data_IF_756563550188
#
_entry.id   IF_756563550188
#
_cell.length_a   1.000
_cell.length_b   1.000
_cell.length_c   1.000
_cell.angle_alpha   90.00
_cell.angle_beta   90.00
_cell.angle_gamma   90.00
#
_symmetry.space_group_name_H-M   'P 1'
#
loop_
_entity.id
_entity.type
_entity.pdbx_description
1 polymer ?
#
# COMPACT_ATOMS: atom_id res chain seq x y z
N UNK A 1 25.06 -27.81 -19.21
CA UNK A 1 25.07 -26.88 -20.14
C UNK A 1 24.17 -25.49 -19.98
N UNK A 2 24.35 -24.39 -19.43
CA UNK A 2 23.81 -23.35 -19.37
C UNK A 2 23.18 -22.39 -20.51
N UNK A 3 21.99 -22.29 -20.75
CA UNK A 3 21.03 -21.30 -21.12
C UNK A 3 21.04 -20.12 -20.20
N UNK A 4 21.79 -19.03 -20.37
CA UNK A 4 22.03 -17.55 -19.10
C UNK A 4 20.46 -16.64 -19.87
N UNK A 5 19.56 -16.15 -19.15
CA UNK A 5 18.80 -15.09 -19.49
C UNK A 5 19.13 -13.43 -19.85
N UNK A 6 19.14 -12.89 -20.79
CA UNK A 6 19.34 -11.58 -20.92
C UNK A 6 18.37 -10.79 -21.12
N UNK A 7 17.58 -10.22 -19.95
CA UNK A 7 16.51 -8.74 -20.09
C UNK A 7 17.31 -8.07 -20.31
N UNK A 8 17.19 -6.82 -21.47
CA UNK A 8 18.07 -5.57 -22.03
C UNK A 8 17.02 -4.44 -21.18
N UNK A 9 17.55 -3.71 -21.01
CA UNK A 9 17.59 -2.34 -20.61
C UNK A 9 16.86 -1.57 -21.79
N UNK A 10 15.99 -0.30 -21.48
CA UNK A 10 15.71 0.65 -22.12
C UNK A 10 16.27 1.67 -20.93
N UNK A 11 17.20 2.18 -21.00
CA UNK A 11 17.71 3.22 -20.50
C UNK A 11 16.73 4.61 -21.69
N UNK A 12 16.31 5.48 -20.80
CA UNK A 12 16.31 7.00 -21.43
C UNK A 12 17.17 7.67 -21.22
N UNK A 13 18.03 8.33 -22.65
CA UNK A 13 18.33 9.37 -23.21
C UNK A 13 17.24 10.76 -23.15
N UNK A 14 17.92 11.55 -21.98
CA UNK A 14 17.45 12.98 -22.06
C UNK A 14 18.86 13.23 -22.29
N UNK A 15 19.28 14.93 -22.78
CA UNK A 15 20.59 16.03 -22.71
C UNK A 15 19.74 16.98 -24.10
N UNK A 16 20.55 18.30 -23.54
CA UNK A 16 19.45 19.35 -23.09
C UNK A 16 19.99 21.13 -23.63
N UNK A 17 19.00 22.20 -23.36
CA UNK A 17 19.44 23.24 -23.59
C UNK A 17 19.31 24.23 -24.66
N UNK A 18 18.66 25.19 -24.29
CA UNK A 18 18.82 26.11 -24.85
C UNK A 18 18.00 27.39 -24.87
N UNK A 19 18.48 28.35 -24.46
CA UNK A 19 18.34 29.65 -23.65
C UNK A 19 17.76 30.98 -24.47
N UNK A 20 17.73 32.04 -23.15
CA UNK A 20 17.72 33.55 -23.43
C UNK A 20 16.01 34.24 -23.90
N UNK A 21 15.27 34.97 -23.20
CA UNK A 21 15.68 36.22 -22.95
C UNK A 21 14.76 36.66 -21.94
N UNK A 22 14.52 37.26 -20.68
CA UNK A 22 15.14 38.80 -20.38
C UNK A 22 13.81 39.87 -20.50
N UNK A 23 13.59 40.38 -19.24
CA UNK A 23 13.33 41.82 -18.75
C UNK A 23 12.63 41.29 -17.33
N UNK A 24 13.48 42.30 -16.37
CA UNK A 24 12.69 43.65 -15.69
C UNK A 24 11.66 43.48 -14.85
N UNK A 25 11.65 44.19 -13.67
CA UNK A 25 12.66 45.19 -12.79
C UNK A 25 12.35 45.26 -11.46
N UNK A 26 13.05 45.79 -10.58
CA UNK A 26 12.41 46.48 -9.20
C UNK A 26 11.67 46.26 -8.43
N UNK A 27 11.98 46.00 -7.18
CA UNK A 27 11.78 46.66 -6.16
C UNK A 27 12.49 46.78 -4.28
N UNK A 28 13.31 47.33 -3.92
CA UNK A 28 13.66 47.68 -2.59
C UNK A 28 14.25 46.64 -1.26
N UNK A 29 15.40 46.43 -0.57
CA UNK A 29 16.08 46.63 0.10
C UNK A 29 15.26 46.73 1.51
N UNK A 30 15.76 46.64 2.77
CA UNK A 30 16.80 45.97 3.51
C UNK A 30 16.48 45.77 4.63
N UNK A 31 17.17 45.41 6.08
CA UNK A 31 16.87 44.54 7.02
C UNK A 31 17.43 44.80 8.20
N UNK A 32 16.58 44.21 9.25
CA UNK A 32 17.53 43.66 11.04
C UNK A 32 17.51 42.61 11.55
N UNK A 33 18.49 41.95 11.76
CA UNK A 33 19.40 42.17 12.92
C UNK A 33 18.62 40.84 13.97
N UNK A 34 19.52 39.65 14.18
CA UNK A 34 20.00 39.53 14.92
C UNK A 34 19.94 39.15 16.63
N UNK A 35 20.22 37.96 16.82
CA UNK A 35 20.64 37.73 18.33
C UNK A 35 20.36 35.94 18.97
N UNK A 36 21.35 35.00 18.16
CA UNK A 36 22.74 35.04 19.60
C UNK A 36 23.03 34.53 20.64
N UNK A 37 23.25 33.90 21.09
CA UNK A 37 24.10 33.21 22.14
C UNK A 37 23.07 31.88 23.22
N UNK A 38 24.14 30.93 23.46
CA UNK A 38 24.60 29.55 24.19
C UNK A 38 24.02 28.48 24.38
N UNK A 39 24.77 27.65 24.07
CA UNK A 39 26.30 27.37 24.76
C UNK A 39 25.77 26.72 26.36
N UNK A 40 25.86 25.62 26.83
CA UNK A 40 26.57 24.78 28.10
C UNK A 40 26.60 23.79 27.45
N UNK A 41 27.87 23.01 27.99
CA UNK A 41 28.49 21.92 28.04
C UNK A 41 28.27 20.64 29.65
N UNK A 42 27.96 19.54 29.28
CA UNK A 42 28.89 18.81 29.70
C UNK A 42 28.93 18.44 32.07
N UNK A 43 28.60 17.19 31.68
CA UNK A 43 29.17 16.77 33.61
C UNK A 43 28.62 14.59 32.80
N UNK A 44 29.45 13.63 32.83
CA UNK A 44 30.35 13.38 33.48
C UNK A 44 30.03 12.26 34.30
N UNK A 45 30.96 11.01 34.20
CA UNK A 45 30.74 9.85 34.98
C UNK A 45 30.78 9.15 36.24
N UNK A 46 30.74 8.30 36.80
CA UNK A 46 31.37 7.18 37.00
C UNK A 46 30.34 5.87 36.76
N UNK A 47 31.24 4.79 36.04
CA UNK A 47 32.31 3.92 36.02
C UNK A 47 31.81 3.03 37.87
N UNK A 48 31.21 1.72 37.43
CA UNK A 48 32.18 0.21 37.93
C UNK A 48 31.70 -0.70 37.24
N UNK A 49 32.66 -1.89 36.93
CA UNK A 49 32.54 -3.48 36.63
C UNK A 49 34.10 -3.39 37.89
N UNK A 50 34.04 -4.99 38.36
CA UNK A 50 34.41 -5.96 37.68
C UNK A 50 34.31 -7.45 38.19
N UNK A 51 34.53 -8.51 36.74
CA UNK A 51 35.31 -10.02 37.12
C UNK A 51 35.18 -10.48 38.31
N UNK A 52 34.71 -11.73 37.26
CA UNK A 52 35.51 -13.25 37.52
C UNK A 52 34.15 -14.21 37.35
N UNK A 53 34.78 -15.18 36.24
CA UNK A 53 35.93 -16.46 36.50
C UNK A 53 34.95 -17.57 37.04
N UNK A 54 35.22 -18.97 36.66
CA UNK A 54 36.44 -19.91 35.44
C UNK A 54 35.51 -21.51 35.22
N UNK A 55 35.68 -21.70 34.41
CA UNK A 55 36.05 -23.09 34.25
C UNK A 55 36.09 -24.14 35.10
N UNK A 56 35.49 -25.45 35.19
CA UNK A 56 36.00 -27.15 34.04
C UNK A 56 35.02 -27.97 34.24
N UNK A 57 35.34 -28.74 33.25
CA UNK A 57 35.54 -30.41 32.90
C UNK A 57 33.98 -31.72 33.27
N UNK A 58 33.93 -32.66 31.96
CA UNK A 58 33.92 -33.75 32.31
C UNK A 58 32.46 -34.31 31.86
N UNK A 59 32.31 -35.53 31.61
CA UNK A 59 33.69 -36.31 30.48
C UNK A 59 32.36 -37.78 29.78
N UNK A 60 31.78 -38.41 28.97
CA UNK A 60 31.79 -39.59 28.46
C UNK A 60 30.26 -40.46 29.09
N UNK A 61 29.61 -40.66 27.89
CA UNK A 61 30.12 -41.65 26.69
C UNK A 61 28.48 -42.71 26.28
N UNK A 62 29.26 -42.29 24.44
CA UNK A 62 28.41 -43.52 23.58
C UNK A 62 26.87 -44.39 24.30
N UNK A 63 26.05 -43.91 23.28
CA UNK A 63 25.57 -44.87 23.14
C UNK A 63 24.73 -44.46 21.35
N UNK A 64 24.74 -45.35 20.11
CA UNK A 64 24.32 -44.53 19.12
C UNK A 64 22.93 -45.49 18.68
N UNK A 65 22.28 -44.88 17.89
CA UNK A 65 21.59 -45.21 16.90
C UNK A 65 20.04 -46.08 16.76
N UNK A 66 19.06 -45.29 17.40
CA UNK A 66 18.23 -45.10 16.84
C UNK A 66 17.32 -43.92 15.81
N UNK A 67 17.13 -43.94 14.34
CA UNK A 67 16.45 -43.29 13.69
C UNK A 67 14.92 -43.71 13.92
N UNK A 68 13.85 -42.83 14.46
CA UNK A 68 13.67 -41.67 12.75
C UNK A 68 12.63 -40.56 13.76
N UNK A 69 13.60 -39.09 13.56
CA UNK A 69 12.21 -37.70 13.71
C UNK A 69 11.41 -37.49 12.91
N UNK A 70 10.20 -38.42 13.43
CA UNK A 70 8.97 -38.21 12.95
C UNK A 70 8.58 -36.67 12.64
N UNK A 71 8.77 -36.38 11.29
CA UNK A 71 8.24 -35.15 10.73
C UNK A 71 6.49 -34.21 11.34
N UNK A 72 7.68 -33.42 11.91
CA UNK A 72 6.78 -32.31 12.60
C UNK A 72 6.08 -31.52 11.68
N UNK A 73 4.43 -31.60 11.68
CA UNK A 73 4.01 -30.56 10.71
C UNK A 73 4.50 -29.51 10.91
N UNK A 74 5.04 -28.97 9.68
CA UNK A 74 5.44 -27.08 9.60
C UNK A 74 4.33 -26.30 10.12
N UNK A 75 4.40 -25.58 11.28
CA UNK A 75 3.42 -24.73 11.18
C UNK A 75 2.28 -24.32 10.23
N UNK A 76 1.52 -24.23 10.08
CA UNK A 76 0.76 -23.78 8.84
C UNK A 76 0.10 -22.51 9.53
N UNK A 77 0.64 -21.81 8.99
CA UNK A 77 0.77 -20.26 9.14
C UNK A 77 -0.98 -19.96 9.15
N UNK A 78 -1.61 -20.15 9.66
CA UNK A 78 -2.82 -19.79 10.58
C UNK A 78 -3.31 -17.99 10.17
N UNK A 79 -3.47 -17.42 9.21
CA UNK A 79 -4.02 -15.92 9.35
C UNK A 79 -4.78 -15.84 10.36
N UNK A 80 -3.72 -14.75 11.44
CA UNK A 80 -3.95 -14.35 12.45
C UNK A 80 -6.12 -14.05 11.87
N UNK A 81 -7.11 -14.31 12.42
CA UNK A 81 -8.59 -13.87 12.76
C UNK A 81 -8.36 -12.22 12.13
N UNK A 82 -8.23 -11.51 11.47
CA UNK A 82 -7.85 -9.93 10.99
C UNK A 82 -9.24 -9.18 11.55
N UNK A 83 -8.63 -8.75 13.09
CA UNK A 83 -9.28 -8.08 13.85
C UNK A 83 -9.61 -6.44 12.87
N UNK A 84 -10.93 -6.20 12.46
CA UNK A 84 -11.11 -4.85 12.55
C UNK A 84 -11.46 -4.03 13.42
N UNK A 85 -10.83 -2.54 13.80
CA UNK A 85 -11.52 -2.01 14.17
C UNK A 85 -13.18 -1.77 14.15
N UNK A 86 -13.77 -1.63 15.11
CA UNK A 86 -14.99 -1.18 15.41
C UNK A 86 -15.80 -0.35 14.54
N UNK A 87 -16.78 -0.16 13.66
CA UNK A 87 -16.96 1.12 12.76
C UNK A 87 -17.13 2.48 13.94
N UNK A 88 -16.56 2.93 13.73
CA UNK A 88 -16.69 4.67 14.24
C UNK A 88 -18.30 5.03 13.76
N UNK A 89 -18.55 4.86 12.52
CA UNK A 89 -20.14 5.55 12.50
C UNK A 89 -21.28 4.34 12.63
N UNK A 90 -22.02 4.77 13.35
CA UNK A 90 -23.30 3.81 13.56
C UNK A 90 -24.41 4.46 13.05
N UNK A 91 -24.37 4.85 11.55
CA UNK A 91 -25.13 5.07 10.75
C UNK A 91 -25.13 4.69 9.32
N UNK A 92 -23.60 4.45 9.08
CA UNK A 92 -23.61 4.64 7.55
C UNK A 92 -22.19 3.68 7.43
N UNK A 93 -22.51 2.56 7.02
CA UNK A 93 -21.24 1.31 6.74
C UNK A 93 -20.77 1.16 5.02
N UNK A 94 -21.60 1.80 4.00
CA UNK A 94 -21.17 1.98 2.77
C UNK A 94 -21.68 3.27 2.05
N UNK A 95 -21.72 3.41 0.57
CA UNK A 95 -21.93 4.67 0.15
C UNK A 95 -23.31 4.85 0.47
N UNK A 96 -24.05 3.86 -0.17
CA UNK A 96 -25.72 4.37 0.16
C UNK A 96 -26.22 4.83 1.37
N UNK A 97 -26.02 4.10 2.55
CA UNK A 97 -26.21 4.00 3.66
C UNK A 97 -25.29 5.30 4.36
N UNK A 98 -25.21 5.94 3.72
CA UNK A 98 -24.00 7.62 4.07
C UNK A 98 -24.49 8.35 2.71
N UNK A 99 -25.29 8.43 1.70
CA UNK A 99 -25.57 9.24 1.05
C UNK A 99 -27.37 9.19 2.14
N UNK A 100 -28.32 8.18 2.20
CA UNK A 100 -29.13 8.66 3.27
C UNK A 100 -28.94 9.31 4.67
N UNK A 101 -28.05 9.05 5.50
CA UNK A 101 -27.50 9.45 6.16
C UNK A 101 -27.59 11.28 6.00
N UNK A 102 -26.22 11.91 5.02
CA UNK A 102 -26.37 13.16 4.28
C UNK A 102 -27.93 13.13 4.45
N UNK A 103 -28.41 13.20 3.80
CA UNK A 103 -30.40 13.84 3.31
C UNK A 103 -30.79 13.80 4.40
N UNK A 104 -30.75 12.77 5.43
CA UNK A 104 -31.51 12.99 6.59
C UNK A 104 -31.11 14.10 7.86
N UNK A 105 -29.60 14.29 7.75
CA UNK A 105 -29.26 15.21 8.81
C UNK A 105 -29.10 16.42 8.46
N UNK A 106 -29.24 16.57 7.00
CA UNK A 106 -28.71 17.93 5.94
C UNK A 106 -27.56 18.21 6.20
N UNK A 107 -26.71 17.46 5.66
CA UNK A 107 -24.88 17.80 6.10
C UNK A 107 -24.60 18.29 4.55
N UNK A 108 -24.31 19.31 4.45
CA UNK A 108 -24.01 19.97 3.61
C UNK A 108 -22.80 19.45 2.07
N UNK A 109 -23.22 18.79 0.98
CA UNK A 109 -22.00 18.19 0.57
C UNK A 109 -20.86 18.82 -0.19
N UNK A 110 -20.55 19.95 0.30
CA UNK A 110 -19.58 20.88 0.28
C UNK A 110 -19.01 21.07 1.30
N UNK A 111 -19.00 20.53 2.49
CA UNK A 111 -18.13 20.06 3.64
C UNK A 111 -17.26 19.14 3.25
N UNK A 112 -16.22 19.49 4.31
CA UNK A 112 -15.19 18.64 4.46
C UNK A 112 -15.08 17.36 4.70
N UNK A 113 -16.27 17.12 6.08
CA UNK A 113 -16.58 15.51 5.69
C UNK A 113 -17.51 15.02 4.72
N UNK A 114 -18.18 15.49 4.10
CA UNK A 114 -19.07 14.90 3.35
C UNK A 114 -18.20 14.60 1.99
N UNK A 115 -17.16 15.40 1.55
CA UNK A 115 -16.01 15.15 0.40
C UNK A 115 -15.14 13.81 0.92
N UNK A 116 -14.91 13.99 2.09
CA UNK A 116 -13.75 13.06 2.39
C UNK A 116 -14.47 11.29 2.68
N UNK A 117 -15.60 11.63 3.24
CA UNK A 117 -16.34 10.29 3.53
C UNK A 117 -16.98 9.53 2.39
N UNK A 118 -17.73 11.15 1.46
CA UNK A 118 -18.43 10.16 -0.07
C UNK A 118 -16.82 9.41 -0.87
N UNK A 119 -15.78 10.12 -0.79
CA UNK A 119 -14.50 9.97 -1.92
C UNK A 119 -14.02 8.37 -1.02
N UNK A 120 -13.75 8.02 0.43
CA UNK A 120 -13.29 6.91 1.16
C UNK A 120 -14.51 5.86 0.36
N UNK A 121 -16.02 6.01 0.35
CA UNK A 121 -16.39 4.86 0.36
C UNK A 121 -16.72 4.53 -1.48
N UNK A 122 -16.77 5.65 -1.62
CA UNK A 122 -16.20 5.75 -3.99
C UNK A 122 -15.03 4.44 -4.12
N UNK A 123 -14.02 5.00 -3.16
CA UNK A 123 -12.54 4.07 -3.66
C UNK A 123 -12.96 2.82 -2.83
N UNK A 124 -14.16 2.46 -1.94
CA UNK A 124 -13.79 1.16 -1.40
C UNK A 124 -14.59 0.23 -2.24
N UNK A 125 -15.84 0.98 -2.90
CA UNK A 125 -16.75 0.15 -3.89
C UNK A 125 -15.81 0.30 -5.11
N UNK A 126 -15.13 0.86 -5.77
CA UNK A 126 -14.58 1.04 -6.88
C UNK A 126 -13.10 0.30 -6.96
N UNK A 127 -12.30 -0.20 -5.69
CA UNK A 127 -11.09 -0.93 -5.08
C UNK A 127 -11.69 -2.50 -5.55
N UNK A 128 -13.09 -2.37 -4.78
CA UNK A 128 -13.93 -4.04 -4.87
C UNK A 128 -13.75 -4.72 -6.30
N UNK A 129 -13.66 -3.95 -7.49
CA UNK A 129 -14.00 -4.39 -8.39
C UNK A 129 -12.24 -5.25 -9.18
N UNK A 130 -11.36 -4.85 -8.28
CA UNK A 130 -10.24 -5.41 -8.30
C UNK A 130 -9.46 -6.44 -7.60
N UNK A 131 -10.83 -6.59 -6.73
CA UNK A 131 -10.39 -7.86 -5.19
C UNK A 131 -10.79 -7.49 -3.92
N UNK A 132 -10.35 -5.82 -3.77
CA UNK A 132 -10.11 -5.31 -2.90
C UNK A 132 -11.61 -5.63 -1.87
N UNK A 133 -10.69 -6.00 -0.50
CA UNK A 133 -12.36 -6.15 0.35
C UNK A 133 -11.95 -5.11 1.60
N UNK A 134 -12.59 -4.06 1.47
CA UNK A 134 -12.41 -2.61 2.08
C UNK A 134 -13.36 -2.89 3.12
N UNK A 135 -12.96 -2.24 4.75
CA UNK A 135 -13.75 -1.26 5.75
C UNK A 135 -13.18 0.15 5.78
N UNK A 136 -14.12 0.64 5.92
CA UNK A 136 -14.21 2.08 6.21
C UNK A 136 -13.49 2.29 8.03
N UNK A 137 -12.79 2.93 8.11
CA UNK A 137 -12.12 2.95 9.73
C UNK A 137 -12.07 4.05 10.05
N UNK A 138 -11.64 5.11 8.95
CA UNK A 138 -11.31 6.90 9.18
C UNK A 138 -12.53 7.82 9.98
N UNK A 139 -11.59 8.59 10.72
CA UNK A 139 -12.18 9.15 11.54
C UNK A 139 -11.16 9.91 12.67
N UNK A 140 -11.63 10.53 13.74
CA UNK A 140 -10.56 10.98 14.79
C UNK A 140 -9.68 9.69 15.26
N UNK A 141 -8.26 9.80 15.52
CA UNK A 141 -7.40 9.20 15.74
C UNK A 141 -7.16 7.73 15.45
N UNK A 142 -7.57 7.96 13.69
CA UNK A 142 -7.39 6.89 12.98
C UNK A 142 -5.91 6.37 12.57
N UNK A 143 -4.80 7.87 12.89
CA UNK A 143 -3.39 7.25 12.68
C UNK A 143 -3.28 8.07 11.12
N UNK A 144 -4.11 8.33 10.41
CA UNK A 144 -4.18 8.69 9.11
C UNK A 144 -4.52 7.44 7.75
N UNK A 145 -5.48 6.03 8.40
CA UNK A 145 -6.09 5.13 7.41
C UNK A 145 -7.37 5.37 7.80
N UNK A 146 -7.76 5.38 6.46
CA UNK A 146 -9.01 5.32 5.82
C UNK A 146 -9.71 4.62 5.68
N UNK A 147 -9.34 3.16 5.13
CA UNK A 147 -9.46 2.03 5.13
C UNK A 147 -8.32 1.25 5.36
N UNK A 148 -9.29 -0.11 5.77
CA UNK A 148 -8.67 -1.74 5.86
C UNK A 148 -9.30 -2.61 5.51
N UNK A 149 -8.39 -3.65 5.26
CA UNK A 149 -8.93 -4.85 4.12
C UNK A 149 -7.74 -5.51 3.69
N UNK A 150 -8.27 -6.36 2.70
CA UNK A 150 -7.53 -7.62 2.01
C UNK A 150 -7.68 -7.24 0.96
N UNK A 151 -6.56 -7.58 -0.33
CA UNK A 151 -6.35 -7.71 -1.87
C UNK A 151 -5.95 -9.00 -2.22
N UNK A 152 -7.48 -9.67 -2.54
CA UNK A 152 -7.40 -10.67 -3.13
C UNK A 152 -6.82 -10.78 -4.56
N UNK A 153 -5.41 -10.96 -5.29
CA UNK A 153 -5.09 -11.07 -6.68
C UNK A 153 -5.69 -11.99 -7.19
N UNK A 154 -7.14 -11.90 -7.57
CA UNK A 154 -7.32 -13.09 -8.48
C UNK A 154 -6.82 -13.57 -9.89
N UNK A 155 -5.99 -14.79 -9.05
CA UNK A 155 -5.33 -15.83 -10.26
C UNK A 155 -5.97 -16.44 -10.74
N UNK A 156 -6.68 -16.09 -11.82
CA UNK A 156 -7.14 -17.03 -12.94
C UNK A 156 -6.84 -18.23 -13.19
N UNK A 157 -7.42 -19.07 -13.34
CA UNK A 157 -7.24 -20.52 -13.70
C UNK A 157 -7.35 -20.06 -15.16
N UNK A 158 -6.20 -20.26 -16.13
CA UNK A 158 -6.38 -19.99 -17.89
C UNK A 158 -7.62 -20.76 -18.50
N UNK A 159 -8.44 -19.60 -18.71
CA UNK A 159 -9.63 -19.94 -19.95
C UNK A 159 -8.97 -20.60 -20.77
N UNK A 160 -8.36 -21.44 -20.82
CA UNK A 160 -7.30 -22.83 -22.04
C UNK A 160 -8.38 -23.55 -21.87
N UNK A 161 -9.11 -23.56 -22.93
CA UNK A 161 -10.06 -24.77 -23.36
C UNK A 161 -8.79 -25.96 -23.95
N UNK A 162 -8.45 -26.20 -23.15
CA UNK A 162 -7.59 -27.70 -23.57
C UNK A 162 -7.60 -29.24 -22.61
N UNK A 163 -7.90 -29.85 -22.14
CA UNK A 163 -8.12 -30.63 -21.35
C UNK A 163 -6.61 -31.83 -21.46
N UNK A 164 -5.42 -30.61 -21.03
CA UNK A 164 -4.20 -31.68 -21.32
C UNK A 164 -3.95 -31.80 -19.65
N UNK A 165 -4.75 -33.65 -19.54
CA UNK A 165 -3.86 -33.87 -18.34
C UNK A 165 -2.28 -33.60 -17.48
N UNK A 166 -2.73 -32.39 -16.88
CA UNK A 166 -1.35 -31.67 -16.18
C UNK A 166 -1.71 -32.07 -14.68
N UNK A 167 -0.75 -33.12 -14.30
CA UNK A 167 -1.10 -33.71 -12.80
C UNK A 167 -1.28 -32.34 -11.87
N UNK A 168 -2.15 -32.81 -10.90
CA UNK A 168 -2.76 -31.73 -9.93
C UNK A 168 -2.01 -31.30 -9.11
N UNK A 169 -0.93 -30.11 -9.55
CA UNK A 169 -0.83 -29.27 -8.56
C UNK A 169 -1.65 -28.34 -8.12
N UNK A 170 -2.32 -28.42 -6.70
CA UNK A 170 -2.97 -27.24 -6.48
C UNK A 170 -2.84 -25.73 -7.45
N UNK A 171 -3.41 -25.25 -7.93
CA UNK A 171 -3.04 -23.58 -7.92
C UNK A 171 -2.71 -22.61 -6.61
N UNK A 172 -1.46 -22.58 -6.38
CA UNK A 172 -1.04 -22.03 -5.05
C UNK A 172 -1.47 -21.03 -5.18
N UNK A 173 -2.52 -21.10 -4.07
CA UNK A 173 -3.59 -19.86 -3.75
C UNK A 173 -3.17 -18.86 -2.94
N UNK A 174 -2.06 -18.09 -3.38
CA UNK A 174 -1.13 -16.88 -2.53
C UNK A 174 -2.08 -16.40 -1.37
N UNK A 175 -2.35 -16.18 -0.06
CA UNK A 175 -2.80 -15.49 0.82
C UNK A 175 -2.83 -14.21 0.56
N UNK A 176 -4.49 -13.69 0.62
CA UNK A 176 -4.50 -11.95 0.35
C UNK A 176 -3.63 -11.33 0.79
N UNK A 177 -3.20 -10.21 0.32
CA UNK A 177 -2.26 -8.96 0.72
C UNK A 177 -3.34 -8.52 1.99
N UNK A 178 -2.68 -8.24 3.00
CA UNK A 178 -3.14 -6.91 3.97
C UNK A 178 -3.01 -5.61 3.02
N UNK A 179 -4.06 -4.95 3.66
CA UNK A 179 -3.86 -3.22 3.23
C UNK A 179 -4.23 -2.63 3.89
N UNK A 180 -3.25 -1.56 4.43
CA UNK A 180 -3.65 -0.03 5.14
C UNK A 180 -3.84 0.89 3.48
N UNK A 181 -5.02 1.64 3.64
CA UNK A 181 -5.48 2.52 2.55
C UNK A 181 -5.50 4.08 3.29
N UNK A 182 -4.78 5.21 2.51
CA UNK A 182 -5.18 6.28 2.94
C UNK A 182 -5.86 7.08 1.83
N UNK A 183 -6.99 7.56 2.01
CA UNK A 183 -7.96 8.80 0.85
C UNK A 183 -8.00 10.18 0.98
N UNK A 184 -7.14 10.92 -0.09
CA UNK A 184 -7.45 11.97 0.37
C UNK A 184 -7.84 12.43 -1.19
N UNK A 185 -9.21 13.72 -0.77
CA UNK A 185 -9.07 14.72 -1.74
C UNK A 185 -8.31 15.96 -1.58
N UNK A 186 -7.61 16.66 -2.98
CA UNK A 186 -6.56 17.75 -2.27
C UNK A 186 -6.12 18.26 -4.26
N UNK A 187 -6.67 19.72 -3.75
CA UNK A 187 -6.14 20.39 -5.22
C UNK A 187 -4.51 19.74 -5.51
N UNK A 188 -4.04 19.74 -4.61
CA UNK A 188 -1.91 19.93 -4.42
C UNK A 188 -1.46 18.69 -4.06
N UNK A 189 -1.54 17.46 -4.66
CA UNK A 189 -0.87 16.05 -4.06
C UNK A 189 0.59 16.81 -3.93
N UNK A 190 1.29 16.59 -2.44
CA UNK A 190 2.38 16.64 -2.36
C UNK A 190 3.25 15.22 -1.99
N UNK A 191 4.86 15.18 -1.91
CA UNK A 191 5.40 13.90 -1.68
C UNK A 191 5.14 13.88 -0.02
N UNK A 192 4.54 15.03 0.60
CA UNK A 192 4.75 14.43 2.51
C UNK A 192 3.71 13.90 2.61
N UNK A 193 2.59 13.59 1.61
CA UNK A 193 1.61 12.68 1.50
C UNK A 193 2.10 11.06 2.04
N UNK A 194 3.38 10.72 1.06
CA UNK A 194 3.49 9.38 1.26
C UNK A 194 4.59 9.59 2.59
N UNK A 195 4.79 10.28 2.90
CA UNK A 195 5.88 10.20 4.50
C UNK A 195 4.61 9.95 6.02
N UNK A 196 3.52 10.79 5.27
CA UNK A 196 1.94 10.79 6.50
C UNK A 196 1.65 9.15 6.26
N UNK A 197 1.68 8.55 4.91
CA UNK A 197 1.23 7.02 5.02
C UNK A 197 2.32 6.31 5.43
N UNK A 198 4.27 6.92 5.46
CA UNK A 198 4.60 6.08 6.07
C UNK A 198 4.10 5.47 7.56
N UNK A 199 3.82 7.01 8.10
CA UNK A 199 3.51 6.79 9.92
C UNK A 199 2.59 5.93 10.13
N UNK A 200 1.28 6.29 9.12
CA UNK A 200 0.33 4.96 8.64
C UNK A 200 1.07 3.60 9.17
N UNK A 201 2.14 2.87 8.69
CA UNK A 201 1.97 1.63 9.08
C UNK A 201 2.54 1.20 10.48
N UNK A 202 3.02 2.40 11.43
CA UNK A 202 3.40 1.70 12.74
C UNK A 202 2.26 2.28 13.14
N UNK A 203 1.60 3.49 13.31
CA UNK A 203 -0.03 3.70 13.95
C UNK A 203 -1.70 2.85 13.54
N UNK A 204 -1.34 2.22 12.48
CA UNK A 204 -2.80 0.98 12.22
C UNK A 204 -3.09 0.12 12.96
N UNK A 205 -3.76 -0.57 13.27
CA UNK A 205 -4.63 -1.42 14.35
C UNK A 205 -3.97 -2.40 14.38
N UNK A 206 -4.26 -3.48 15.61
CA UNK A 206 -3.27 -4.49 15.48
C UNK A 206 -3.66 -5.57 14.31
N UNK A 207 -2.67 -6.32 14.20
CA UNK A 207 -2.60 -6.80 12.62
C UNK A 207 -2.43 -6.39 11.31
N UNK A 208 -2.49 -5.55 11.34
CA UNK A 208 -2.52 -4.24 10.62
C UNK A 208 -1.01 -3.59 10.10
N UNK A 209 -0.57 -3.31 11.52
CA UNK A 209 0.78 -2.63 12.02
C UNK A 209 2.06 -3.23 11.26
N UNK A 210 3.34 -2.94 10.18
CA UNK A 210 4.48 -3.00 10.42
C UNK A 210 5.13 -2.70 11.11
N UNK A 211 6.25 -3.50 12.40
CA UNK A 211 7.16 -2.82 13.16
C UNK A 211 8.00 -2.40 12.27
N UNK A 212 8.85 -3.13 11.28
CA UNK A 212 9.89 -3.02 10.17
C UNK A 212 9.56 -3.60 8.49
N UNK A 213 9.68 -2.15 7.82
CA UNK A 213 9.99 -2.37 6.33
C UNK A 213 10.32 -3.73 5.90
N UNK A 214 11.52 -4.72 6.73
CA UNK A 214 12.25 -5.97 6.02
C UNK A 214 11.18 -6.62 6.70
N UNK A 215 9.66 -6.68 7.46
CA UNK A 215 9.11 -7.94 8.14
C UNK A 215 8.51 -8.41 6.92
N UNK A 216 8.13 -10.01 6.33
CA UNK A 216 7.64 -10.28 5.42
C UNK A 216 5.99 -10.63 6.06
N UNK A 217 5.71 -9.69 6.93
CA UNK A 217 4.27 -9.62 7.29
C UNK A 217 2.87 -9.57 6.38
N UNK A 218 3.37 -8.96 5.25
CA UNK A 218 2.25 -8.97 3.88
C UNK A 218 1.41 -7.43 3.67
N UNK A 219 1.86 -6.83 4.45
CA UNK A 219 0.66 -5.43 4.49
C UNK A 219 1.28 -4.43 3.58
N UNK A 220 0.68 -4.27 2.63
CA UNK A 220 0.61 -3.00 1.98
C UNK A 220 0.13 -1.55 2.17
N UNK A 221 0.68 -0.80 1.91
CA UNK A 221 0.21 1.01 1.83
C UNK A 221 0.06 1.55 0.20
N UNK A 222 -1.40 1.67 0.41
CA UNK A 222 -2.04 2.43 -0.82
C UNK A 222 -2.24 3.89 -0.34
N UNK A 223 -1.61 4.77 -0.89
CA UNK A 223 -2.66 6.47 -1.24
C UNK A 223 -3.31 6.41 -2.24
N UNK A 224 -4.08 6.92 -2.05
CA UNK A 224 -5.46 7.22 -3.00
C UNK A 224 -5.76 8.75 -2.99
N UNK A 225 -5.83 9.21 -4.28
CA UNK A 225 -5.73 10.80 -4.44
C UNK A 225 -7.24 10.84 -5.72
N UNK A 226 -7.70 12.04 -5.64
CA UNK A 226 -8.18 12.03 -6.84
C UNK A 226 -7.70 12.74 -8.14
N UNK A 227 -6.25 12.97 -7.75
CA UNK A 227 -5.68 13.36 -9.20
C UNK A 227 -4.59 12.45 -9.34
N UNK A 228 -3.74 12.72 -10.36
CA UNK A 228 -2.92 11.73 -10.81
C UNK A 228 -1.61 12.15 -10.07
N UNK A 229 -0.82 10.79 -9.84
CA UNK A 229 0.92 10.70 -8.98
C UNK A 229 1.41 12.16 -9.70
N UNK A 230 1.85 13.03 -8.71
CA UNK A 230 3.26 13.82 -9.17
C UNK A 230 4.51 13.33 -9.81
N UNK A 231 5.50 13.98 -9.90
CA UNK A 231 6.67 13.18 -9.84
C UNK A 231 7.39 13.34 -8.81
N UNK A 232 7.09 14.37 -7.75
CA UNK A 232 7.67 14.00 -6.16
C UNK A 232 6.79 13.36 -5.82
N UNK A 233 5.60 12.76 -5.92
CA UNK A 233 4.82 11.49 -5.29
C UNK A 233 5.41 10.03 -5.73
N UNK A 234 5.78 10.42 -6.89
CA UNK A 234 6.17 8.89 -7.37
C UNK A 234 7.58 8.77 -7.26
N UNK A 235 8.51 9.71 -6.88
CA UNK A 235 9.90 9.85 -6.50
C UNK A 235 9.75 9.29 -4.71
N UNK A 236 8.85 9.98 -3.93
CA UNK A 236 9.10 9.49 -2.92
C UNK A 236 8.25 8.33 -2.15
N UNK A 237 7.29 7.56 -3.36
CA UNK A 237 7.37 6.42 -3.06
C UNK A 237 8.10 5.87 -3.50
N UNK A 238 9.18 5.72 -4.86
CA UNK A 238 9.97 4.62 -5.02
C UNK A 238 11.23 4.76 -3.95
N UNK A 239 11.41 5.93 -3.15
CA UNK A 239 12.36 5.93 -2.13
C UNK A 239 11.81 5.55 -0.92
N UNK A 240 10.65 5.44 -0.70
CA UNK A 240 10.13 4.51 0.19
C UNK A 240 10.81 3.00 0.78
N UNK A 241 11.05 2.83 1.54
CA UNK A 241 11.44 1.23 2.33
C UNK A 241 10.21 0.39 2.89
N UNK A 242 8.73 1.22 3.02
CA UNK A 242 7.57 0.11 2.89
C UNK A 242 7.30 0.10 1.95
N UNK A 243 6.34 -1.18 2.07
CA UNK A 243 5.84 -1.56 0.62
C UNK A 243 4.33 -0.35 0.46
N UNK A 244 4.57 -0.15 -0.88
CA UNK A 244 3.84 1.33 -1.00
C UNK A 244 3.15 0.87 -2.57
N UNK A 245 1.70 1.13 -2.52
CA UNK A 245 0.98 1.72 -3.77
C UNK A 245 0.57 3.42 -3.74
N UNK A 246 0.56 3.07 -4.81
CA UNK A 246 -0.67 5.09 -5.82
C UNK A 246 -1.69 4.45 -6.29
N UNK A 247 -2.53 4.86 -5.80
CA UNK A 247 -4.15 5.06 -7.24
C UNK A 247 -4.12 5.90 -7.17
N UNK A 248 -4.78 6.26 -8.12
CA UNK A 248 -5.60 7.60 -8.76
C UNK A 248 -7.17 7.02 -8.97
N UNK A 249 -8.20 7.65 -8.40
CA UNK A 249 -9.47 7.31 -8.40
C UNK A 249 -10.18 9.05 -8.75
N UNK A 250 -10.97 9.04 -9.81
CA UNK A 250 -11.58 10.16 -10.07
C UNK A 250 -13.17 9.82 -8.87
N UNK A 251 -13.45 11.23 -8.44
CA UNK A 251 -14.45 11.47 -7.80
C UNK A 251 -15.82 10.55 -8.02
N UNK A 252 -15.94 9.92 -9.63
CA UNK A 252 -16.85 9.16 -9.82
C UNK A 252 -16.67 7.60 -10.08
N UNK A 253 -15.12 7.35 -8.97
CA UNK A 253 -14.96 5.82 -8.85
C UNK A 253 -14.22 4.91 -10.09
N UNK A 254 -13.65 6.06 -10.85
CA UNK A 254 -12.41 5.62 -11.86
C UNK A 254 -11.35 5.50 -11.53
N UNK A 255 -10.75 4.37 -11.72
CA UNK A 255 -9.21 4.01 -11.53
C UNK A 255 -8.53 4.59 -12.66
N UNK A 256 -7.91 5.37 -12.79
CA UNK A 256 -7.02 6.00 -14.23
C UNK A 256 -5.49 5.76 -14.11
N UNK A 257 -4.87 5.42 -12.94
CA UNK A 257 -3.43 5.07 -12.43
C UNK A 257 -3.64 4.01 -11.30
N UNK A 258 -2.55 3.09 -11.41
CA UNK A 258 -2.09 2.12 -10.18
C UNK A 258 -0.78 2.10 -10.22
N UNK A 259 -0.06 2.64 -9.61
CA UNK A 259 1.62 1.97 -8.94
C UNK A 259 1.81 1.69 -8.01
N UNK A 260 3.07 1.30 -7.90
CA UNK A 260 3.98 0.44 -6.74
C UNK A 260 5.13 0.30 -6.71
N UNK A 261 6.16 0.46 -5.52
CA UNK A 261 7.03 0.40 -5.34
C UNK A 261 7.83 -1.06 -5.28
N UNK A 262 9.36 -1.26 -5.63
CA UNK A 262 10.00 -2.36 -5.68
C UNK A 262 9.80 -3.20 -4.28
N UNK A 263 9.74 -2.64 -3.05
CA UNK A 263 9.12 -3.02 -1.87
C UNK A 263 7.55 -3.83 -2.24
N UNK A 264 6.55 -3.22 -2.60
CA UNK A 264 5.53 -3.84 -2.78
C UNK A 264 5.45 -5.00 -3.64
N UNK A 265 6.07 -5.23 -4.84
CA UNK A 265 6.92 -6.51 -5.44
C UNK A 265 7.31 -7.68 -4.56
N UNK A 266 7.91 -7.29 -3.39
CA UNK A 266 9.00 -8.35 -2.37
C UNK A 266 7.85 -8.68 -1.81
N UNK A 267 6.43 -7.96 -1.63
CA UNK A 267 5.91 -8.46 -0.71
C UNK A 267 4.53 -9.16 -0.80
N UNK A 268 4.55 -9.40 -2.39
CA UNK A 268 3.37 -10.50 -3.09
C UNK A 268 2.87 -9.52 -4.29
N UNK A 269 3.51 -8.77 -4.75
CA UNK A 269 3.41 -8.00 -6.35
C UNK A 269 3.85 -8.84 -7.22
N UNK A 270 5.07 -9.30 -7.24
CA UNK A 270 5.49 -10.20 -7.91
C UNK A 270 4.45 -10.65 -9.22
N UNK A 271 5.05 -10.23 -10.45
CA UNK A 271 4.35 -10.71 -11.42
C UNK A 271 2.67 -9.48 -11.99
N UNK A 272 2.70 -9.02 -11.13
CA UNK A 272 1.88 -8.16 -11.09
C UNK A 272 1.95 -7.08 -11.96
N UNK A 273 0.82 -6.60 -12.97
CA UNK A 273 1.30 -5.08 -13.84
C UNK A 273 0.19 -4.48 -13.78
N UNK A 274 -0.38 -3.53 -14.37
CA UNK A 274 -1.01 -2.53 -14.31
C UNK A 274 -1.34 -1.92 -15.95
N UNK A 275 -2.03 -1.83 -16.95
CA UNK A 275 -2.28 -1.23 -17.86
C UNK A 275 -3.03 -0.44 -18.29
N UNK A 276 -3.33 0.90 -19.11
CA UNK A 276 -3.91 1.17 -19.29
C UNK A 276 -4.87 0.62 -20.51
N UNK A 277 -6.20 0.88 -20.64
CA UNK A 277 -7.53 0.35 -21.34
C UNK A 277 -8.45 1.36 -21.17
N UNK A 278 -8.69 2.11 -22.85
CA UNK A 278 -9.64 3.22 -23.65
C UNK A 278 -11.09 2.11 -23.21
N UNK A 279 -11.48 2.90 -22.69
CA UNK A 279 -12.92 2.70 -22.15
C UNK A 279 -14.02 3.61 -22.63
N UNK A 280 -15.35 3.09 -23.14
CA UNK A 280 -16.09 4.55 -23.70
C UNK A 280 -16.27 5.71 -22.95
N UNK A 281 -16.25 5.58 -21.44
CA UNK A 281 -16.49 6.31 -20.28
C UNK A 281 -15.00 6.76 -20.31
N UNK A 282 -13.88 6.41 -20.84
CA UNK A 282 -12.82 7.26 -20.94
C UNK A 282 -11.71 6.06 -20.63
N UNK A 283 -10.63 6.86 -19.99
CA UNK A 283 -8.92 6.00 -19.49
C UNK A 283 -9.10 5.24 -18.58
N UNK A 284 -9.43 3.72 -18.22
CA UNK A 284 -9.21 3.20 -17.11
C UNK A 284 -7.95 2.00 -17.07
N UNK A 285 -7.17 1.75 -15.78
CA UNK A 285 -6.71 0.77 -15.35
C UNK A 285 -7.29 -0.40 -15.34
N UNK A 286 -6.38 -1.68 -16.05
CA UNK A 286 -7.02 -3.05 -16.01
C UNK A 286 -4.79 -3.64 -15.33
N UNK A 287 -5.74 -4.32 -14.21
CA UNK A 287 -4.69 -5.24 -13.92
C UNK A 287 -4.39 -6.13 -14.75
N UNK A 288 -2.85 -6.57 -14.32
CA UNK A 288 -2.20 -7.95 -15.40
C UNK A 288 -1.69 -8.87 -14.06
N UNK A 289 -1.60 -9.95 -14.54
CA UNK A 289 -1.09 -11.38 -14.15
C UNK A 289 0.13 -11.92 -14.91
N UNK A 290 1.40 -11.20 -14.74
CA UNK A 290 2.48 -12.41 -15.99
C UNK A 290 2.51 -11.70 -17.22
N UNK A 291 1.81 -10.80 -17.58
CA UNK A 291 1.07 -10.33 -18.92
C UNK A 291 -0.17 -10.45 -19.22
N UNK A 292 -0.95 -11.26 -18.40
CA UNK A 292 -2.11 -11.39 -18.86
C UNK A 292 -3.23 -10.53 -18.11
N UNK A 293 -4.06 -10.06 -18.66
CA UNK A 293 -5.26 -9.08 -17.66
C UNK A 293 -5.91 -9.82 -17.41
N UNK A 294 -6.11 -9.18 -15.88
CA UNK A 294 -6.73 -10.17 -14.87
C UNK A 294 -8.27 -9.77 -14.97
N UNK A 295 -9.57 -10.29 -14.81
CA UNK A 295 -10.75 -10.39 -14.84
C UNK A 295 -10.79 -9.33 -13.32
N UNK A 296 -11.06 -8.19 -13.54
CA UNK A 296 -11.68 -7.45 -13.04
C UNK A 296 -13.63 -8.12 -12.56
N UNK A 297 -13.77 -7.65 -11.41
CA UNK A 297 -15.07 -8.51 -11.30
C UNK A 297 -16.02 -7.06 -11.63
N UNK A 298 -16.10 -6.90 -12.58
CA UNK A 298 -17.44 -5.80 -13.05
C UNK A 298 -18.74 -6.28 -12.48
N UNK A 299 -19.40 -5.35 -11.45
CA UNK A 299 -20.99 -5.24 -11.28
C UNK A 299 -21.45 -6.35 -12.82
N UNK A 300 -21.83 -7.40 -11.96
CA UNK A 300 -22.19 -7.46 -13.33
C UNK A 300 -23.35 -6.93 -13.56
N UNK A 301 -23.99 -6.07 -14.99
CA UNK A 301 -25.32 -4.91 -15.31
C UNK A 301 -26.63 -5.67 -15.00
N UNK A 302 -26.93 -5.27 -13.96
CA UNK A 302 -28.55 -5.82 -14.18
C UNK A 302 -29.13 -4.99 -15.43
N UNK A 303 -29.10 -5.72 -15.97
CA UNK A 303 -29.89 -5.90 -17.61
C UNK A 303 -31.51 -5.42 -16.72
N UNK A 304 -31.87 -4.52 -17.08
CA UNK A 304 -33.10 -3.71 -16.61
C UNK A 304 -33.51 -4.47 -17.85
N UNK A 305 -34.54 -6.11 -17.67
CA UNK A 305 -36.09 -6.22 -18.74
C UNK A 305 -36.64 -4.62 -18.47
N UNK A 306 -36.94 -4.03 -19.48
CA UNK A 306 -37.89 -3.19 -19.99
C UNK A 306 -39.43 -4.40 -20.42
#
# INVERSE_FOLDING_TARGET
MLIRASYRMFQIALRPLGNTKTSQSLLLHNPSRAAAVRHLSAEQFPTDDPEESSITTGAGSAAALDKIPSLQPTPTRTIPNLEYPVSKSAFHNDLQSFLQYVERVGLAKSSTVFVGTHFEYTVAATLALYGFFLRRIGGVSDAGVDLLGTWSIPLSSPLTEQPQQEQETQPERRPPLRVIIQCKVTPNPRPGLIRELEGAFIGAPAGWRMTSPSSGDGVLGILVLDKPATKGIREAMGRSRWPMGFVYCSKEGVVEQFLWNERAVAQGLEGLGAVKRYAPQGQQVALTFKGRILRCVLPSGTEGSE
#
